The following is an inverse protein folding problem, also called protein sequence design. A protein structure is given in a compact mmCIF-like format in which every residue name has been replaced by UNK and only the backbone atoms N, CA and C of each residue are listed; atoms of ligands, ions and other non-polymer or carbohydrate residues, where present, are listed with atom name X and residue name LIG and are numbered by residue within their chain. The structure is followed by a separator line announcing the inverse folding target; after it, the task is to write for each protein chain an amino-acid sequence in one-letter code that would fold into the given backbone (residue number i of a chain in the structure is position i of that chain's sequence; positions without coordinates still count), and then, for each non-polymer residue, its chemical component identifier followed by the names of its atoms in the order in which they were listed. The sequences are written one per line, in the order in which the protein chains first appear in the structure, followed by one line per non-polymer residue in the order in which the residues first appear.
data_IF_564186169764
#
_entry.id   IF_564186169764
#
_cell.length_a   1.000
_cell.length_b   1.000
_cell.length_c   1.000
_cell.angle_alpha   90.00
_cell.angle_beta   90.00
_cell.angle_gamma   90.00
#
_symmetry.space_group_name_H-M   'P 1'
#
loop_
_entity.id
_entity.type
_entity.pdbx_description
1 polymer ?
#
# COMPACT_ATOMS: atom_id res chain seq x y z
N UNK A 1 20.23 6.30 25.48
CA UNK A 1 20.97 5.67 24.92
C UNK A 1 22.28 6.09 24.51
N UNK A 2 23.08 5.23 25.35
CA UNK A 2 24.82 5.87 24.66
C UNK A 2 25.43 5.47 22.77
N UNK A 3 25.17 6.32 22.25
CA UNK A 3 25.75 5.92 20.50
C UNK A 3 26.97 6.12 20.67
N UNK A 4 27.26 5.14 19.83
CA UNK A 4 28.81 4.79 19.00
C UNK A 4 29.07 5.77 17.48
N UNK A 5 29.60 6.75 17.65
CA UNK A 5 29.56 7.58 16.74
C UNK A 5 31.40 7.11 16.39
N UNK A 6 31.63 6.56 15.28
CA UNK A 6 33.02 6.21 14.61
C UNK A 6 33.06 7.23 13.38
N UNK A 7 34.21 8.41 12.94
CA UNK A 7 34.08 8.72 12.03
C UNK A 7 35.63 8.22 11.31
N UNK A 8 35.74 8.09 10.31
CA UNK A 8 37.07 8.42 9.23
C UNK A 8 38.00 9.37 9.90
N UNK A 9 39.42 8.73 9.33
CA UNK A 9 40.42 9.69 9.50
C UNK A 9 40.31 11.17 8.96
N UNK A 10 39.64 11.34 7.85
CA UNK A 10 38.87 12.50 6.70
C UNK A 10 37.19 13.56 7.08
N UNK A 11 37.05 12.83 8.64
CA UNK A 11 36.11 13.24 9.66
C UNK A 11 34.92 13.29 9.29
N UNK A 12 34.75 12.43 8.28
CA UNK A 12 33.64 11.74 7.79
C UNK A 12 33.22 10.94 9.30
N UNK A 13 31.47 10.51 9.06
CA UNK A 13 30.59 9.52 9.90
C UNK A 13 30.80 8.36 9.02
N UNK A 14 31.66 7.39 10.41
CA UNK A 14 32.10 5.97 9.59
C UNK A 14 30.92 5.05 9.73
N UNK A 15 30.72 4.83 11.29
CA UNK A 15 28.94 4.46 11.93
C UNK A 15 28.49 5.29 12.84
N UNK A 16 27.12 5.26 12.52
CA UNK A 16 26.84 6.68 13.92
C UNK A 16 25.39 5.66 14.52
N UNK A 17 25.53 5.33 15.72
CA UNK A 17 24.67 4.19 16.31
C UNK A 17 23.09 4.73 16.51
N UNK A 18 23.19 6.24 16.78
CA UNK A 18 21.99 6.42 16.43
C UNK A 18 21.07 7.12 15.56
N UNK A 19 21.83 6.88 14.31
CA UNK A 19 21.04 6.61 12.76
C UNK A 19 21.31 5.05 12.36
N UNK A 20 21.56 4.12 12.91
CA UNK A 20 21.59 3.21 12.03
C UNK A 20 20.65 2.54 11.86
N UNK A 21 19.14 2.69 13.12
CA UNK A 21 18.15 2.39 12.33
C UNK A 21 16.85 2.89 11.71
N UNK A 22 17.02 4.47 12.66
CA UNK A 22 16.54 5.43 12.33
C UNK A 22 14.84 5.21 12.84
N UNK A 23 14.77 4.33 13.98
CA UNK A 23 13.54 4.27 14.38
C UNK A 23 12.69 3.10 13.89
N UNK A 24 13.44 2.17 12.79
CA UNK A 24 12.98 0.89 12.27
C UNK A 24 13.07 -0.27 13.56
N UNK A 25 12.02 -0.61 13.33
CA UNK A 25 11.26 -1.51 14.41
C UNK A 25 11.27 -2.97 13.70
N UNK A 26 10.94 -3.31 12.29
CA UNK A 26 10.89 -4.65 11.77
C UNK A 26 11.05 -4.12 10.06
N UNK A 27 12.14 -5.51 9.56
CA UNK A 27 11.98 -5.21 8.01
C UNK A 27 12.37 -6.70 8.07
N UNK A 28 11.42 -7.07 6.59
CA UNK A 28 11.53 -8.28 5.87
C UNK A 28 10.89 -8.73 4.82
N UNK A 29 10.66 -9.75 3.99
CA UNK A 29 10.00 -9.92 2.97
C UNK A 29 8.24 -10.20 3.69
N UNK A 30 7.11 -9.90 2.74
CA UNK A 30 5.58 -10.31 3.36
C UNK A 30 5.51 -11.97 2.92
N UNK A 31 4.45 -12.15 4.26
CA UNK A 31 4.31 -13.78 4.43
C UNK A 31 2.54 -13.54 3.69
N UNK A 32 2.52 -14.66 3.14
CA UNK A 32 0.89 -15.01 2.58
C UNK A 32 -0.17 -14.90 3.79
N UNK A 33 -0.76 -14.14 3.91
CA UNK A 33 -2.20 -14.12 5.30
C UNK A 33 -3.29 -14.22 4.87
N UNK A 34 -3.50 -14.90 3.36
CA UNK A 34 -5.03 -15.67 3.27
C UNK A 34 -5.42 -14.88 2.23
N UNK A 35 -6.59 -15.14 1.79
CA UNK A 35 -7.28 -15.03 0.50
C UNK A 35 -8.53 -14.28 0.95
N UNK A 36 -8.81 -13.35 0.77
CA UNK A 36 -9.87 -11.86 0.43
C UNK A 36 -10.40 -12.05 -0.58
N UNK A 37 -12.06 -12.43 -0.24
CA UNK A 37 -13.14 -12.62 -1.19
C UNK A 37 -13.49 -11.53 -1.38
N UNK A 38 -13.84 -11.55 -2.96
CA UNK A 38 -14.83 -10.41 -3.35
C UNK A 38 -16.42 -10.36 -3.09
N UNK A 39 -16.97 -9.09 -3.19
CA UNK A 39 -18.41 -9.03 -2.63
C UNK A 39 -18.94 -9.23 -3.80
N UNK A 40 -20.12 -9.57 -4.06
CA UNK A 40 -21.28 -9.16 -5.12
C UNK A 40 -22.64 -8.61 -4.40
N UNK A 41 -23.92 -7.91 -5.00
CA UNK A 41 -24.69 -7.45 -4.52
C UNK A 41 -25.72 -8.94 -4.98
N UNK A 42 -26.44 -9.18 -3.98
CA UNK A 42 -27.24 -10.51 -4.33
C UNK A 42 -28.84 -10.70 -4.91
N UNK A 43 -29.37 -9.59 -4.63
CA UNK A 43 -30.88 -8.95 -5.28
C UNK A 43 -31.41 -7.72 -4.67
N UNK A 44 -32.41 -7.61 -5.09
CA UNK A 44 -32.99 -6.11 -5.12
C UNK A 44 -33.04 -5.51 -3.79
N UNK A 45 -32.32 -6.01 -2.67
CA UNK A 45 -32.01 -5.79 -1.77
C UNK A 45 -30.42 -4.68 -1.99
N UNK A 46 -29.94 -4.57 -2.69
CA UNK A 46 -29.18 -3.37 -3.04
C UNK A 46 -30.05 -2.22 -3.26
N UNK A 47 -31.26 -1.74 -3.21
CA UNK A 47 -31.81 -0.73 -2.98
C UNK A 47 -32.32 -0.60 -1.73
N UNK A 48 -31.62 -1.27 -0.03
CA UNK A 48 -31.75 -1.21 1.18
C UNK A 48 -30.06 -0.11 1.06
N UNK A 49 -30.01 0.21 2.56
CA UNK A 49 -28.64 1.33 2.66
C UNK A 49 -27.68 0.25 2.10
N UNK A 50 -26.66 0.44 1.82
CA UNK A 50 -25.47 -0.03 1.27
C UNK A 50 -24.67 -0.66 2.36
N UNK A 51 -25.03 -0.03 3.18
CA UNK A 51 -23.68 -0.29 4.66
C UNK A 51 -24.70 -1.53 5.37
N UNK A 52 -25.35 -2.40 4.91
CA UNK A 52 -26.24 -3.53 5.20
C UNK A 52 -25.62 -4.29 4.50
N UNK A 53 -25.21 -5.32 6.07
CA UNK A 53 -24.09 -6.34 5.67
C UNK A 53 -24.86 -7.75 4.36
N UNK A 54 -26.10 -7.81 4.98
CA UNK A 54 -27.20 -8.69 4.08
C UNK A 54 -27.57 -8.48 2.53
N UNK A 55 -26.85 -7.05 2.12
CA UNK A 55 -26.66 -6.99 0.83
C UNK A 55 -25.85 -7.81 0.10
N UNK A 56 -24.52 -8.31 0.68
CA UNK A 56 -23.37 -8.75 -0.13
C UNK A 56 -23.37 -9.98 0.10
N UNK A 57 -22.76 -10.73 -0.64
CA UNK A 57 -22.56 -12.20 -0.72
C UNK A 57 -20.79 -12.38 -0.87
N UNK A 58 -19.75 -13.06 -0.59
CA UNK A 58 -18.85 -13.37 -0.87
C UNK A 58 -19.20 -14.53 -2.38
N UNK A 59 -18.16 -13.55 -3.65
CA UNK A 59 -17.88 -14.38 -4.28
C UNK A 59 -17.21 -15.92 -4.32
N UNK A 60 -16.71 -16.62 -4.15
CA UNK A 60 -16.47 -16.98 -3.78
C UNK A 60 -14.85 -17.46 -4.79
N UNK A 61 -15.20 -17.40 -5.62
CA UNK A 61 -14.37 -17.86 -7.14
C UNK A 61 -13.93 -16.32 -7.47
N UNK A 62 -13.88 -15.45 -6.64
CA UNK A 62 -13.20 -14.14 -7.13
C UNK A 62 -12.24 -13.34 -5.50
N UNK A 63 -10.95 -13.83 -5.03
CA UNK A 63 -10.12 -13.93 -4.53
C UNK A 63 -9.05 -13.17 -4.55
N UNK A 64 -8.45 -12.23 -3.87
CA UNK A 64 -7.93 -11.69 -3.57
C UNK A 64 -6.55 -12.23 -2.23
N UNK A 65 -5.45 -12.52 -3.42
CA UNK A 65 -4.26 -12.97 -2.68
C UNK A 65 -3.63 -11.76 -1.35
N UNK A 66 -3.89 -11.65 0.08
CA UNK A 66 -2.91 -10.95 0.87
C UNK A 66 -1.71 -11.26 0.90
N UNK A 67 -0.84 -10.64 1.40
CA UNK A 67 0.22 -10.80 2.09
C UNK A 67 0.30 -10.02 3.00
N UNK A 68 1.37 -9.68 4.07
CA UNK A 68 1.42 -8.83 4.89
C UNK A 68 2.35 -9.18 6.25
N UNK A 69 2.42 -8.40 7.80
CA UNK A 69 3.07 -8.67 8.00
C UNK A 69 3.04 -8.13 9.92
N UNK A 70 3.44 -9.06 10.86
CA UNK A 70 2.72 -8.42 12.05
C UNK A 70 4.10 -7.79 12.88
N UNK A 71 3.69 -6.69 13.63
CA UNK A 71 4.76 -6.25 14.38
C UNK A 71 4.26 -6.04 15.68
N UNK A 72 4.56 -6.63 17.06
CA UNK A 72 4.44 -5.70 18.57
C UNK A 72 4.41 -5.18 19.02
N UNK A 73 3.57 -4.57 19.58
CA UNK A 73 4.37 -3.40 20.74
C UNK A 73 4.35 -2.26 19.62
N UNK A 74 3.86 -1.78 18.50
CA UNK A 74 3.74 -0.76 18.10
C UNK A 74 2.75 0.41 18.49
N UNK A 75 3.17 2.03 18.51
CA UNK A 75 2.17 2.86 19.14
C UNK A 75 2.15 3.70 17.48
N UNK A 76 2.57 4.08 16.57
CA UNK A 76 2.32 5.09 15.92
C UNK A 76 3.34 4.40 14.24
N UNK A 77 2.96 3.01 13.81
CA UNK A 77 3.71 2.64 12.82
C UNK A 77 3.36 3.34 11.42
N UNK A 78 4.86 3.33 10.84
CA UNK A 78 4.68 4.07 9.11
C UNK A 78 5.47 3.01 8.40
N UNK A 79 5.08 2.08 6.99
CA UNK A 79 5.21 0.94 6.79
C UNK A 79 5.82 1.70 4.86
N UNK A 80 7.02 1.43 5.18
CA UNK A 80 7.65 1.77 3.47
C UNK A 80 7.87 0.26 2.91
N UNK A 81 7.60 0.30 1.62
CA UNK A 81 7.84 -1.10 0.67
C UNK A 81 8.01 -0.76 -0.47
N UNK A 82 9.04 -1.83 -1.24
CA UNK A 82 9.90 -1.83 -1.81
C UNK A 82 9.01 -3.41 -2.58
N UNK A 83 8.55 -2.99 -4.20
CA UNK A 83 7.99 -4.17 -4.76
C UNK A 83 6.17 -3.77 -4.32
N UNK A 84 4.93 -4.26 -5.14
CA UNK A 84 3.78 -3.95 -5.44
C UNK A 84 3.29 -4.14 -4.01
N UNK A 85 2.34 -3.52 -3.81
CA UNK A 85 1.00 -3.99 -2.63
C UNK A 85 0.25 -2.59 -2.72
N UNK A 86 -0.93 -2.98 -2.18
CA UNK A 86 -2.14 -2.18 -2.19
C UNK A 86 -2.27 -2.30 -0.66
N UNK A 87 -2.49 -1.34 0.20
CA UNK A 87 -2.53 -1.68 1.60
C UNK A 87 -4.61 -1.64 1.81
N UNK A 88 -4.50 -3.00 2.24
CA UNK A 88 -5.71 -3.87 2.46
C UNK A 88 -6.41 -3.71 4.35
N UNK A 89 -5.57 -2.71 4.96
CA UNK A 89 -6.06 -1.67 6.13
C UNK A 89 -4.95 -3.27 6.80
N UNK A 90 -5.34 -3.30 8.47
CA UNK A 90 -4.64 -3.88 9.23
C UNK A 90 -5.57 -4.48 10.67
N UNK A 91 -5.14 -5.49 11.31
CA UNK A 91 -5.68 -6.22 12.57
C UNK A 91 -4.72 -5.83 13.13
N UNK A 92 -5.17 -6.14 14.54
CA UNK A 92 -4.50 -6.16 16.02
C UNK A 92 -5.26 -7.37 16.94
N UNK A 93 -4.28 -7.54 17.30
CA UNK A 93 -4.92 -8.44 18.20
C UNK A 93 -3.66 -9.02 19.87
N UNK A 94 -4.23 -8.37 21.19
CA UNK A 94 -3.72 -8.13 21.82
C UNK A 94 -2.58 -7.05 21.72
N UNK A 95 -1.04 -6.70 21.77
CA UNK A 95 -0.51 -6.27 21.43
C UNK A 95 0.10 -6.30 19.97
N UNK A 96 -0.31 -7.30 18.91
CA UNK A 96 0.49 -7.21 17.90
C UNK A 96 -0.12 -6.84 16.89
N UNK A 97 -0.24 -5.93 15.55
CA UNK A 97 -0.44 -4.88 14.86
C UNK A 97 -0.02 -6.07 13.92
N UNK A 98 -1.33 -6.59 13.13
CA UNK A 98 -0.74 -6.93 11.20
C UNK A 98 -1.25 -6.24 10.32
N UNK A 99 -0.40 -5.91 9.47
CA UNK A 99 -0.56 -5.47 8.05
C UNK A 99 -0.61 -5.77 6.88
N UNK A 100 -2.03 -5.68 5.97
CA UNK A 100 -2.36 -6.37 5.05
C UNK A 100 -2.46 -5.89 3.76
N UNK A 101 -1.59 -6.57 2.85
CA UNK A 101 -1.15 -5.66 1.50
C UNK A 101 -2.40 -6.64 0.52
N UNK A 102 -2.74 -6.46 -0.44
CA UNK A 102 -3.33 -6.96 -1.62
C UNK A 102 -2.43 -6.56 -2.70
N UNK A 103 -2.36 -7.61 -3.84
CA UNK A 103 -1.41 -7.04 -5.08
C UNK A 103 -0.29 -7.13 -4.95
N UNK A 104 -0.09 -7.66 -3.41
CA UNK A 104 1.59 -7.58 -3.25
C UNK A 104 2.48 -9.46 -3.39
N UNK A 105 3.18 -9.85 -3.27
CA UNK A 105 4.07 -11.18 -2.80
C UNK A 105 4.46 -11.34 -1.98
N UNK A 106 5.00 -12.78 -1.86
CA UNK A 106 6.15 -13.36 -0.78
C UNK A 106 7.82 -12.45 -1.73
N UNK A 107 7.70 -11.61 -2.57
CA UNK A 107 9.23 -10.89 -3.10
C UNK A 107 8.69 -9.44 -2.54
N UNK A 108 7.61 -8.82 -2.17
CA UNK A 108 7.44 -7.38 -1.66
C UNK A 108 8.34 -7.07 -0.04
N UNK A 109 9.19 -6.02 -0.17
CA UNK A 109 9.87 -6.13 1.07
C UNK A 109 9.40 -4.63 2.14
N UNK A 110 9.65 -5.15 3.29
CA UNK A 110 8.33 -3.96 4.07
C UNK A 110 9.72 -3.39 5.13
N UNK A 111 9.65 -2.11 5.52
CA UNK A 111 10.37 -1.72 6.58
C UNK A 111 9.19 -0.53 7.66
N UNK A 112 9.02 -1.23 8.07
CA UNK A 112 8.09 -0.55 9.40
C UNK A 112 8.91 0.34 10.87
N UNK A 113 8.43 1.38 10.80
CA UNK A 113 8.85 2.19 11.81
C UNK A 113 8.09 2.31 12.76
N UNK A 114 8.32 2.67 13.80
CA UNK A 114 7.60 3.87 15.13
C UNK A 114 7.71 4.67 15.11
N UNK A 115 6.77 5.64 15.28
CA UNK A 115 7.18 7.01 15.29
C UNK A 115 6.70 7.58 16.64
N UNK A 116 6.22 6.70 17.55
CA UNK A 116 6.10 6.99 18.70
C UNK A 116 6.46 6.15 20.10
N UNK A 117 7.47 5.60 19.57
CA UNK A 117 8.30 4.57 20.59
C UNK A 117 9.23 5.41 21.35
N UNK A 118 9.03 5.12 22.43
CA UNK A 118 9.62 5.72 23.49
C UNK A 118 11.62 5.48 23.37
N UNK A 119 12.15 6.20 23.00
CA UNK A 119 13.45 6.68 22.99
C UNK A 119 14.22 6.39 24.01
N UNK A 120 13.61 5.90 25.18
CA UNK A 120 14.31 4.90 26.59
C UNK A 120 14.61 6.51 27.32
N UNK A 121 15.39 6.15 28.44
CA UNK A 121 15.91 7.41 29.28
C UNK A 121 16.69 8.12 28.82
N UNK A 122 16.08 9.38 29.31
CA UNK A 122 16.88 11.05 29.00
C UNK A 122 16.08 12.13 28.85
N UNK A 123 17.03 13.46 28.78
CA UNK A 123 16.10 14.51 28.49
C UNK A 123 15.66 14.67 27.28
N UNK A 124 14.44 14.96 27.10
CA UNK A 124 13.42 15.08 26.39
C UNK A 124 12.19 15.86 26.58
N UNK A 125 11.60 16.63 25.05
CA UNK A 125 10.62 17.11 25.71
C UNK A 125 9.75 16.10 25.07
N UNK A 126 8.26 15.63 26.13
CA UNK A 126 7.56 15.12 26.45
C UNK A 126 6.21 15.10 26.90
N UNK A 127 4.96 15.21 26.10
CA UNK A 127 3.61 15.30 26.42
C UNK A 127 3.40 14.22 27.08
N UNK A 128 1.93 14.30 28.35
CA UNK A 128 1.38 13.03 28.43
C UNK A 128 0.08 13.96 28.85
N UNK A 129 -1.08 12.47 28.63
CA UNK A 129 -1.88 13.07 28.70
C UNK A 129 -2.29 12.97 30.44
N UNK A 130 -3.63 13.47 31.06
CA UNK A 130 -3.70 13.20 32.38
C UNK A 130 -3.49 11.51 33.03
N UNK A 131 -3.83 10.49 32.17
CA UNK A 131 -3.61 9.13 32.55
C UNK A 131 -2.16 8.62 32.18
N UNK A 132 -1.22 9.36 31.95
CA UNK A 132 -0.21 8.83 31.67
C UNK A 132 0.21 8.52 29.89
N UNK A 133 -0.17 8.21 29.37
CA UNK A 133 -0.55 8.42 27.76
C UNK A 133 0.48 9.20 27.29
N UNK A 134 1.87 9.02 26.82
CA UNK A 134 2.52 9.91 26.09
C UNK A 134 1.79 10.62 24.76
N UNK A 135 1.92 11.53 24.64
CA UNK A 135 1.62 11.73 23.53
C UNK A 135 2.55 13.00 22.55
N UNK A 136 3.47 13.04 22.68
CA UNK A 136 4.82 13.79 22.46
C UNK A 136 6.09 12.97 22.65
N UNK A 137 6.85 13.32 21.90
CA UNK A 137 8.19 12.70 22.52
C UNK A 137 9.24 12.96 21.42
N UNK A 138 10.11 14.48 21.81
CA UNK A 138 10.82 15.16 21.21
C UNK A 138 12.36 14.25 20.69
N UNK A 139 12.41 12.37 21.33
CA UNK A 139 12.84 11.76 20.99
C UNK A 139 12.73 10.59 19.92
N UNK A 140 11.61 10.98 18.71
CA UNK A 140 11.53 10.90 17.65
C UNK A 140 12.19 10.41 16.57
N UNK A 141 12.96 9.24 15.96
CA UNK A 141 14.03 8.85 15.55
C UNK A 141 13.45 9.83 13.72
N UNK A 142 14.64 10.46 13.30
CA UNK A 142 14.10 11.44 12.16
C UNK A 142 14.21 10.13 10.92
N UNK A 143 13.05 9.89 10.12
CA UNK A 143 12.74 9.18 9.37
C UNK A 143 13.58 9.77 7.97
N UNK A 144 14.10 8.95 7.54
CA UNK A 144 15.25 9.19 6.18
C UNK A 144 14.93 9.50 5.04
N UNK A 145 13.52 10.56 5.39
CA UNK A 145 13.01 10.45 3.97
C UNK A 145 13.99 11.81 2.92
N UNK A 146 14.04 10.62 1.68
CA UNK A 146 15.04 11.66 0.50
C UNK A 146 14.33 12.23 -0.42
N UNK A 147 12.77 12.12 -0.52
CA UNK A 147 12.03 12.68 -1.01
C UNK A 147 10.67 12.52 -1.07
N UNK A 148 10.23 13.34 -1.33
CA UNK A 148 8.61 13.63 -1.37
C UNK A 148 8.16 14.11 -2.67
N UNK A 149 7.33 12.74 -3.68
CA UNK A 149 6.83 12.98 -4.46
C UNK A 149 5.36 12.84 -4.85
N UNK A 150 4.61 13.74 -5.28
CA UNK A 150 3.22 13.95 -5.71
C UNK A 150 2.68 13.00 -6.49
N UNK A 151 2.06 12.21 -6.51
CA UNK A 151 0.67 12.02 -7.85
C UNK A 151 1.06 12.48 -9.06
N UNK A 152 1.10 11.87 -10.25
CA UNK A 152 0.87 12.53 -11.64
C UNK A 152 -0.68 12.95 -11.78
N UNK A 153 -0.71 13.82 -12.49
CA UNK A 153 -2.18 13.96 -12.88
C UNK A 153 -3.16 12.51 -13.38
N UNK A 154 -4.12 13.15 -13.24
CA UNK A 154 -4.92 11.80 -14.16
C UNK A 154 -4.31 11.59 -15.69
N UNK A 155 -5.01 10.78 -16.29
CA UNK A 155 -4.89 10.05 -17.62
C UNK A 155 -5.68 10.62 -18.44
N UNK A 156 -5.56 10.90 -19.75
CA UNK A 156 -6.77 11.60 -20.83
C UNK A 156 -7.79 11.20 -20.58
N UNK A 157 -8.89 11.74 -20.60
CA UNK A 157 -10.70 11.42 -20.29
C UNK A 157 -10.90 11.00 -21.74
N UNK A 158 -11.68 10.05 -21.70
CA UNK A 158 -12.63 9.41 -22.48
C UNK A 158 -13.96 9.28 -21.92
N UNK A 159 -14.91 10.61 -22.27
CA UNK A 159 -16.42 10.85 -21.79
C UNK A 159 -15.95 10.97 -20.08
N UNK A 160 -16.76 10.70 -19.08
CA UNK A 160 -16.92 10.24 -18.47
C UNK A 160 -15.58 9.68 -17.59
N UNK A 161 -15.13 8.41 -18.53
CA UNK A 161 -14.14 7.79 -17.85
C UNK A 161 -12.30 8.16 -18.52
N UNK A 162 -11.68 7.37 -17.97
CA UNK A 162 -9.96 8.11 -17.78
C UNK A 162 -8.86 6.25 -18.14
N UNK A 163 -8.61 6.50 -19.21
CA UNK A 163 -8.10 5.61 -20.34
C UNK A 163 -6.43 4.88 -18.90
N UNK A 164 -6.32 5.75 -18.27
CA UNK A 164 -5.01 5.21 -17.18
C UNK A 164 -5.67 6.22 -15.81
N UNK A 165 -5.34 6.17 -14.63
CA UNK A 165 -5.10 6.82 -13.48
C UNK A 165 -4.33 7.39 -13.47
N UNK A 166 -2.98 7.54 -13.95
CA UNK A 166 -2.27 8.62 -14.05
C UNK A 166 -1.66 9.10 -15.55
N UNK A 167 -1.43 10.01 -16.05
CA UNK A 167 -0.68 10.49 -17.07
C UNK A 167 0.92 10.01 -17.35
N UNK A 168 0.72 9.43 -18.37
CA UNK A 168 2.39 8.59 -19.12
C UNK A 168 2.27 7.48 -18.29
N UNK A 169 1.09 6.66 -17.73
CA UNK A 169 0.60 5.56 -16.72
C UNK A 169 0.87 4.48 -18.02
N UNK A 170 0.87 3.45 -17.55
CA UNK A 170 0.10 2.00 -18.00
C UNK A 170 -0.78 1.09 -17.69
N UNK A 171 -1.57 -0.06 -18.03
CA UNK A 171 -2.64 -0.71 -17.36
C UNK A 171 -2.17 -1.86 -17.31
N UNK A 172 -1.91 -2.77 -16.23
CA UNK A 172 -1.59 -4.35 -16.52
C UNK A 172 -2.68 -5.07 -16.35
N UNK A 173 -3.13 -6.18 -16.77
CA UNK A 173 -4.32 -7.38 -16.66
C UNK A 173 -2.98 -8.32 -15.86
N UNK A 174 -3.36 -8.87 -14.79
CA UNK A 174 -2.97 -10.29 -14.61
C UNK A 174 -3.34 -11.01 -13.98
N UNK A 175 -3.53 -12.34 -14.76
CA UNK A 175 -4.78 -13.47 -14.11
C UNK A 175 -3.88 -14.28 -12.89
N UNK A 176 -4.49 -14.14 -11.95
CA UNK A 176 -4.29 -14.50 -10.86
C UNK A 176 -4.51 -16.67 -11.70
N UNK A 177 -3.21 -17.02 -10.55
CA UNK A 177 -2.84 -18.77 -11.10
C UNK A 177 -3.86 -19.49 -11.02
N UNK A 178 -4.29 -20.04 -12.43
CA UNK A 178 -5.15 -21.69 -11.96
C UNK A 178 -5.39 -22.06 -10.70
N UNK A 179 -5.96 -21.90 -9.47
CA UNK A 179 -6.46 -22.88 -8.38
C UNK A 179 -6.43 -24.81 -9.54
N UNK A 180 -5.89 -25.40 -8.71
CA UNK A 180 -5.68 -26.99 -8.76
C UNK A 180 -7.20 -27.08 -9.36
N UNK A 181 -8.67 -26.94 -9.00
CA UNK A 181 -9.79 -27.13 -9.54
C UNK A 181 -10.14 -26.45 -10.49
N UNK A 182 -9.65 -26.10 -11.64
CA UNK A 182 -10.37 -25.65 -13.33
C UNK A 182 -11.36 -25.02 -13.50
N UNK A 183 -11.31 -23.79 -12.37
CA UNK A 183 -12.52 -22.81 -13.39
C UNK A 183 -11.89 -21.38 -13.55
N UNK A 184 -11.64 -20.69 -14.36
CA UNK A 184 -11.24 -19.56 -14.76
C UNK A 184 -11.12 -17.94 -13.74
N UNK A 185 -10.01 -17.71 -14.36
CA UNK A 185 -10.01 -16.05 -14.48
C UNK A 185 -9.87 -15.20 -13.35
N UNK A 186 -9.33 -14.99 -12.26
CA UNK A 186 -9.26 -13.99 -11.53
C UNK A 186 -8.87 -12.73 -12.59
N UNK A 187 -9.30 -11.88 -13.31
CA UNK A 187 -8.55 -10.95 -13.89
C UNK A 187 -8.36 -9.58 -12.91
N UNK A 188 -7.23 -9.79 -12.38
CA UNK A 188 -6.90 -8.68 -11.79
C UNK A 188 -6.21 -7.35 -12.63
N UNK A 189 -6.78 -6.32 -12.29
CA UNK A 189 -6.17 -5.35 -13.07
C UNK A 189 -4.96 -4.35 -12.10
N UNK A 190 -4.51 -3.48 -12.68
CA UNK A 190 -3.32 -2.20 -11.93
C UNK A 190 -3.53 -1.29 -12.82
N UNK A 191 -3.52 -0.02 -12.93
CA UNK A 191 -2.77 1.03 -13.93
C UNK A 191 -1.76 1.73 -12.50
N UNK A 192 -0.18 2.05 -13.38
CA UNK A 192 0.73 2.28 -12.44
C UNK A 192 1.22 3.24 -13.37
N UNK A 193 1.89 4.00 -12.79
CA UNK A 193 2.74 5.13 -13.34
C UNK A 193 4.54 5.29 -12.53
N UNK A 194 5.22 4.83 -13.18
CA UNK A 194 7.25 4.92 -12.48
C UNK A 194 7.16 5.84 -12.89
N UNK A 195 7.77 6.96 -11.86
CA UNK A 195 8.25 7.89 -11.50
C UNK A 195 9.53 7.80 -11.39
N UNK A 196 11.02 8.26 -12.64
CA UNK A 196 12.30 7.93 -12.35
C UNK A 196 12.81 8.46 -11.12
N UNK A 197 13.73 7.82 -10.21
CA UNK A 197 14.50 8.54 -9.32
C UNK A 197 16.29 8.34 -9.30
N UNK A 198 16.38 9.05 -10.24
CA UNK A 198 17.81 8.18 -10.92
C UNK A 198 19.29 8.94 -10.02
N UNK A 199 20.07 7.28 -9.67
CA UNK A 199 21.10 7.39 -8.94
C UNK A 199 20.40 6.91 -7.51
N UNK A 200 19.22 6.68 -7.17
CA UNK A 200 19.00 6.32 -5.99
C UNK A 200 18.90 5.24 -5.26
N UNK A 201 19.41 3.86 -6.32
CA UNK A 201 19.41 2.79 -5.78
C UNK A 201 18.17 2.35 -5.92
N UNK A 202 18.07 0.84 -4.83
CA UNK A 202 16.86 0.57 -4.36
C UNK A 202 16.38 1.65 -3.12
N UNK A 203 14.88 2.02 -3.65
CA UNK A 203 13.88 3.10 -2.58
C UNK A 203 13.19 2.06 -1.64
N UNK A 204 12.34 2.26 -0.67
CA UNK A 204 10.71 2.19 -0.63
C UNK A 204 10.21 3.25 -0.40
N UNK A 205 8.97 3.37 -0.61
CA UNK A 205 8.03 4.27 -0.40
C UNK A 205 6.78 4.19 0.20
N UNK A 206 6.08 5.17 1.01
CA UNK A 206 5.15 4.91 1.76
C UNK A 206 3.66 6.33 1.37
N UNK A 207 2.49 5.76 1.44
CA UNK A 207 1.49 6.59 1.00
C UNK A 207 0.63 7.00 2.08
N UNK A 208 0.78 8.45 2.84
CA UNK A 208 0.07 9.03 3.29
C UNK A 208 -1.34 8.19 4.20
N UNK A 209 -1.60 8.60 2.69
CA UNK A 209 -2.89 8.21 2.11
C UNK A 209 -3.52 7.92 0.81
N UNK A 210 -4.65 6.88 0.95
CA UNK A 210 -4.90 6.81 -0.64
C UNK A 210 -6.40 7.09 -1.13
N UNK A 211 -6.80 7.46 -2.31
CA UNK A 211 -7.74 7.21 -2.90
C UNK A 211 -8.44 6.35 -2.94
N UNK A 212 -9.73 6.15 -3.30
CA UNK A 212 -10.52 4.89 -3.97
C UNK A 212 -11.07 5.36 -5.50
N UNK A 213 -10.74 4.42 -6.51
CA UNK A 213 -10.95 5.12 -7.71
C UNK A 213 -11.88 3.78 -8.30
N UNK A 214 -13.31 4.35 -9.13
CA UNK A 214 -13.97 3.26 -9.85
C UNK A 214 -12.93 2.56 -11.12
N UNK A 215 -13.01 1.43 -10.96
CA UNK A 215 -12.35 0.70 -12.54
C UNK A 215 -13.69 -0.17 -13.53
N UNK A 216 -13.78 0.08 -14.31
CA UNK A 216 -14.46 -0.96 -15.63
C UNK A 216 -13.43 -1.78 -16.35
N UNK A 217 -13.64 -3.40 -16.34
CA UNK A 217 -12.63 -3.74 -17.63
C UNK A 217 -13.64 -4.93 -18.58
N UNK A 218 -12.94 -5.71 -19.30
CA UNK A 218 -13.69 -6.40 -19.74
C UNK A 218 -13.16 -7.76 -18.78
N UNK A 219 -13.91 -9.24 -18.84
CA UNK A 219 -13.34 -10.36 -18.45
C UNK A 219 -13.40 -10.78 -19.97
N UNK A 220 -12.51 -11.70 -20.15
CA UNK A 220 -12.39 -12.23 -21.57
C UNK A 220 -12.83 -13.71 -21.85
N UNK A 221 -13.92 -14.46 -20.87
CA UNK A 221 -13.92 -15.68 -20.55
C UNK A 221 -15.35 -15.76 -19.90
N UNK A 222 -16.64 -15.15 -19.38
CA UNK A 222 -17.42 -15.58 -18.69
C UNK A 222 -18.43 -14.69 -19.35
N UNK A 223 -18.22 -12.77 -19.47
CA UNK A 223 -19.16 -11.95 -19.22
C UNK A 223 -18.61 -11.43 -20.78
N UNK A 224 -20.02 -10.65 -21.42
CA UNK A 224 -20.41 -9.90 -22.74
C UNK A 224 -20.52 -8.61 -22.03
N UNK A 225 -20.01 -8.22 -20.93
CA UNK A 225 -20.35 -7.28 -20.40
C UNK A 225 -19.24 -6.66 -19.27
N UNK A 226 -18.54 -5.24 -19.52
CA UNK A 226 -17.38 -4.87 -18.30
C UNK A 226 -18.24 -4.94 -16.74
N UNK A 227 -17.30 -5.43 -16.52
CA UNK A 227 -17.05 -5.54 -14.87
C UNK A 227 -16.77 -4.29 -14.35
N UNK A 228 -17.39 -3.88 -13.31
CA UNK A 228 -17.02 -2.65 -12.36
C UNK A 228 -16.52 -3.07 -11.08
N UNK A 229 -15.60 -2.57 -10.86
CA UNK A 229 -15.11 -2.50 -9.37
C UNK A 229 -14.27 -1.30 -8.86
N UNK A 230 -14.41 -1.68 -7.20
CA UNK A 230 -13.27 -0.64 -6.88
C UNK A 230 -11.95 -1.10 -6.80
N UNK A 231 -10.91 0.12 -7.06
CA UNK A 231 -9.32 0.16 -7.02
C UNK A 231 -9.16 0.89 -5.93
N UNK A 232 -7.85 0.73 -5.58
CA UNK A 232 -6.91 1.24 -4.03
C UNK A 232 -5.73 1.86 -4.95
N UNK A 233 -5.69 3.04 -4.09
CA UNK A 233 -4.51 3.88 -4.75
C UNK A 233 -3.06 3.39 -3.88
N UNK A 234 -2.44 3.45 -4.52
CA UNK A 234 -0.79 2.42 -3.38
C UNK A 234 0.40 3.33 -3.99
N UNK A 235 1.71 3.50 -3.22
CA UNK A 235 2.90 4.05 -4.11
C UNK A 235 3.69 2.55 -3.56
N UNK A 236 4.67 2.38 -4.10
CA UNK A 236 5.98 1.33 -3.96
C UNK A 236 7.02 2.18 -4.44
N UNK A 237 8.49 1.61 -3.77
CA UNK A 237 9.88 1.55 -4.46
C UNK A 237 10.03 0.61 -5.26
N UNK A 238 11.26 0.96 -5.78
CA UNK A 238 12.22 0.03 -6.62
C UNK A 238 13.59 0.69 -6.95
N UNK A 239 14.06 -0.15 -8.04
CA UNK A 239 15.65 0.23 -8.29
C UNK A 239 15.66 1.46 -8.78
N UNK A 240 15.95 2.76 -8.15
CA UNK A 240 16.31 3.78 -8.46
C UNK A 240 14.57 4.77 -9.35
N UNK A 241 13.47 4.19 -9.04
CA UNK A 241 12.28 4.78 -9.19
C UNK A 241 11.07 4.27 -8.28
N UNK A 242 10.30 5.53 -7.77
CA UNK A 242 8.74 4.40 -7.29
C UNK A 242 7.87 4.38 -8.25
N UNK A 243 6.64 3.92 -7.81
CA UNK A 243 5.67 3.75 -8.91
C UNK A 243 4.03 4.10 -8.17
N UNK A 244 3.91 4.54 -8.51
CA UNK A 244 2.11 5.07 -8.12
C UNK A 244 1.45 4.00 -8.70
N UNK A 245 0.14 3.36 -8.08
CA UNK A 245 -0.19 3.11 -8.84
C UNK A 245 -1.71 2.27 -7.87
N UNK A 246 -2.99 1.93 -8.93
CA UNK A 246 -4.68 1.81 -8.52
C UNK A 246 -4.36 0.02 -8.60
N UNK A 247 -4.50 -0.72 -7.58
CA UNK A 247 -4.79 -2.39 -8.24
C UNK A 247 -6.02 -2.68 -7.24
N UNK A 248 -6.57 -3.62 -7.32
CA UNK A 248 -7.66 -4.33 -6.55
C UNK A 248 -7.62 -4.49 -5.62
N UNK A 249 -8.05 -3.96 -4.17
CA UNK A 249 -7.88 -4.43 -2.95
C UNK A 249 -9.28 -5.49 -2.52
N UNK A 250 -9.73 -5.98 -1.72
CA UNK A 250 -10.89 -6.43 -0.98
C UNK A 250 -11.85 -5.47 -1.25
N UNK A 251 -13.05 -5.63 -2.64
CA UNK A 251 -14.10 -5.01 -2.88
C UNK A 251 -15.39 -5.25 -3.44
N UNK A 252 -16.12 -4.42 -3.43
CA UNK A 252 -16.98 -5.08 -4.35
C UNK A 252 -17.07 -5.18 -5.85
N UNK A 253 -17.93 -5.84 -6.59
CA UNK A 253 -17.97 -6.09 -7.85
C UNK A 253 -19.37 -6.12 -8.05
N UNK A 254 -19.97 -5.45 -9.54
CA UNK A 254 -20.54 -5.66 -10.48
C UNK A 254 -20.82 -5.71 -11.54
N UNK A 255 -21.67 -6.23 -12.28
CA UNK A 255 -22.33 -5.62 -13.58
C UNK A 255 -22.27 -4.56 -14.22
N UNK A 256 -21.68 -3.83 -15.30
CA UNK A 256 -22.18 -2.67 -15.99
C UNK A 256 -22.42 -2.89 -17.32
N UNK A 257 -23.67 -2.01 -17.67
CA UNK A 257 -24.34 -1.92 -18.86
C UNK A 257 -23.14 -1.48 -19.74
N UNK A 258 -23.28 -2.74 -21.15
CA UNK A 258 -22.09 -1.89 -21.90
C UNK A 258 -22.38 -1.01 -22.81
N UNK A 259 -23.63 -0.37 -22.92
CA UNK A 259 -24.17 0.89 -23.82
C UNK A 259 -23.00 1.99 -23.17
N UNK A 260 -22.04 2.32 -22.10
CA UNK A 260 -21.90 3.62 -21.57
C UNK A 260 -20.57 3.50 -20.90
N UNK A 261 -19.46 2.34 -21.33
CA UNK A 261 -18.46 1.81 -20.74
C UNK A 261 -17.70 1.51 -21.96
N UNK A 262 -16.41 1.65 -22.11
CA UNK A 262 -15.03 1.37 -22.61
C UNK A 262 -15.23 0.03 -22.44
N UNK A 263 -14.94 -1.30 -23.73
CA UNK A 263 -14.26 -2.16 -23.48
C UNK A 263 -12.91 -2.95 -22.91
N UNK A 264 -12.07 -1.78 -22.52
CA UNK A 264 -10.77 -1.69 -21.70
C UNK A 264 -11.03 -1.73 -20.42
N UNK A 265 -9.86 -1.76 -19.95
CA UNK A 265 -9.28 -1.06 -18.44
C UNK A 265 -9.55 0.43 -18.56
N UNK A 266 -10.90 0.99 -17.55
CA UNK A 266 -11.12 2.07 -17.53
C UNK A 266 -11.07 3.00 -16.00
N UNK A 267 -11.09 3.95 -15.66
CA UNK A 267 -10.88 4.91 -14.48
C UNK A 267 -12.62 5.62 -14.67
N UNK A 268 -12.98 5.74 -13.62
CA UNK A 268 -13.75 7.25 -13.15
C UNK A 268 -13.84 6.99 -11.67
N UNK A 269 -14.09 8.51 -11.50
CA UNK A 269 -14.31 9.51 -10.20
C UNK A 269 -12.72 9.57 -9.48
N UNK A 270 -11.80 9.28 -10.30
CA UNK A 270 -10.71 9.89 -10.16
C UNK A 270 -11.12 11.26 -9.54
N UNK A 271 -10.53 11.73 -8.01
CA UNK A 271 -10.16 12.85 -7.17
C UNK A 271 -9.34 13.80 -8.20
N UNK A 272 -9.18 14.98 -8.85
CA UNK A 272 -9.12 16.34 -9.07
C UNK A 272 -8.33 16.73 -8.78
N UNK A 273 -8.88 17.23 -7.27
CA UNK A 273 -8.66 18.11 -6.28
C UNK A 273 -7.53 18.07 -5.60
N UNK A 274 -6.94 17.07 -5.23
CA UNK A 274 -5.73 16.39 -4.34
C UNK A 274 -4.81 15.20 -4.74
N UNK A 275 -4.40 15.28 -4.65
CA UNK A 275 -2.90 14.37 -5.05
C UNK A 275 -2.36 13.67 -4.20
N UNK A 276 -2.32 12.55 -3.42
CA UNK A 276 -1.28 12.06 -2.73
C UNK A 276 0.30 12.46 -3.34
N UNK A 277 1.00 12.92 -1.79
CA UNK A 277 2.30 12.68 -1.47
C UNK A 277 2.74 11.29 -1.55
N UNK A 278 4.02 10.47 -2.25
CA UNK A 278 4.38 9.38 -1.43
C UNK A 278 5.94 9.90 -1.06
N UNK A 279 6.28 9.62 0.19
CA UNK A 279 7.44 9.67 1.19
C UNK A 279 8.64 8.49 0.91
N UNK A 280 9.63 8.94 0.53
CA UNK A 280 10.42 7.84 0.24
C UNK A 280 11.99 7.64 1.00
N UNK A 281 12.04 6.43 1.21
CA UNK A 281 13.54 6.14 2.10
C UNK A 281 14.61 5.57 0.96
N UNK A 282 15.92 5.61 1.07
CA UNK A 282 16.23 4.57 0.93
C UNK A 282 16.81 3.20 1.44
N UNK A 283 17.10 2.24 1.25
CA UNK A 283 17.28 1.24 1.38
C UNK A 283 18.50 0.57 2.04
N UNK A 284 19.49 1.12 1.57
CA UNK A 284 20.98 0.55 1.23
C UNK A 284 21.73 0.42 2.48
N UNK A 285 20.79 1.45 3.85
CA UNK A 285 21.57 1.33 5.16
C UNK A 285 20.97 1.03 6.13
N UNK A 286 19.24 0.14 5.44
CA UNK A 286 18.65 -0.03 6.89
C UNK A 286 19.06 -1.95 6.90
N UNK A 287 19.31 -2.16 8.15
CA UNK A 287 19.29 -3.55 8.35
C UNK A 287 18.06 -4.14 7.66
N UNK A 288 18.02 -5.55 7.24
CA UNK A 288 17.06 -6.81 6.19
C UNK A 288 17.53 -7.92 6.10
N UNK A 289 17.04 -8.50 6.45
CA UNK A 289 15.69 -8.57 7.37
C UNK A 289 15.92 -8.04 8.65
N UNK A 290 15.31 -7.51 9.29
CA UNK A 290 15.40 -6.70 10.85
C UNK A 290 14.32 -7.11 11.94
N UNK A 291 14.39 -7.34 13.18
CA UNK A 291 13.28 -6.97 14.47
C UNK A 291 13.96 -6.47 15.62
N UNK A 292 13.08 -5.70 15.86
CA UNK A 292 13.88 -4.78 17.36
C UNK A 292 13.11 -6.07 18.67
N UNK A 293 13.87 -6.59 19.17
CA UNK A 293 13.31 -7.29 20.17
C UNK A 293 13.06 -6.19 21.20
#
# INVERSE_FOLDING_TARGET
MAGLIVRKEDGSILFDTQKITYGLVKSGYMEHQGMYPRFVCVSNACMKDPSWGGNWEEKGNYNDQVFGFSVANVTAPIVFIVGHGVFAGTSKTGNVTTFNYSDASAGTKFYCFDLMKDGGAGPALRTYKEDGTLTFNSRQSPLNIVAAVRAPDPGPRQGVWHALVYTGGYNERYNGTLTPYGSTSYASVRSSVDIPLVGMGEVAAFLPWSRGVGCAFSTFTEFNYPVGVSVTESCFGGNSKITFSCAISRTTMGDLSPTSVPMTICFRDIPVDRFPTALVIKTANLPFPFTFN
#
